data_IF_605852770475
#
_entry.id   IF_605852770475
#
_cell.length_a   1.000
_cell.length_b   1.000
_cell.length_c   1.000
_cell.angle_alpha   90.00
_cell.angle_beta   90.00
_cell.angle_gamma   90.00
#
_symmetry.space_group_name_H-M   'P 1'
#
loop_
_entity.id
_entity.type
_entity.pdbx_description
1 polymer ?
#
# COMPACT_ATOMS: atom_id res chain seq x y z
N UNK A 1 0.24 25.70 10.76
CA UNK A 1 -0.23 24.47 10.90
C UNK A 1 0.91 23.53 11.50
N UNK A 2 0.10 22.38 12.12
CA UNK A 2 1.32 21.10 12.65
C UNK A 2 1.46 20.15 11.46
N UNK A 3 2.60 19.59 11.86
CA UNK A 3 3.09 19.28 10.50
C UNK A 3 2.50 17.75 10.45
N UNK A 4 1.81 17.04 9.30
CA UNK A 4 1.29 16.16 9.06
C UNK A 4 1.97 14.53 9.74
N UNK A 5 1.38 13.80 10.47
CA UNK A 5 1.82 13.03 10.91
C UNK A 5 2.21 11.57 9.99
N UNK A 6 3.04 10.22 10.58
CA UNK A 6 2.74 9.23 10.04
C UNK A 6 1.56 8.72 9.45
N UNK A 7 0.66 8.86 10.65
CA UNK A 7 -0.65 8.31 10.58
C UNK A 7 -1.87 9.33 9.61
N UNK A 8 -1.44 10.35 9.79
CA UNK A 8 -2.33 11.22 8.76
C UNK A 8 -1.63 10.70 7.08
N UNK A 9 -0.65 10.42 7.15
CA UNK A 9 0.17 10.59 5.63
C UNK A 9 -0.35 9.36 4.96
N UNK A 10 -0.45 8.07 5.89
CA UNK A 10 -0.77 6.86 5.25
C UNK A 10 -2.47 6.55 5.19
N UNK A 11 -3.01 7.36 5.85
CA UNK A 11 -4.41 7.27 5.83
C UNK A 11 -5.14 7.85 4.75
N UNK A 12 -4.07 9.11 4.08
CA UNK A 12 -4.32 9.92 3.20
C UNK A 12 -3.80 8.90 1.88
N UNK A 13 -3.12 8.43 1.70
CA UNK A 13 -2.27 7.00 0.87
C UNK A 13 -3.48 6.19 0.49
N UNK A 14 -4.16 5.51 1.64
CA UNK A 14 -5.37 4.48 1.38
C UNK A 14 -6.12 4.84 1.04
N UNK A 15 -7.03 6.23 1.36
CA UNK A 15 -7.71 6.84 0.50
C UNK A 15 -7.47 6.96 -0.85
N UNK A 16 -6.47 7.63 -1.62
CA UNK A 16 -5.84 7.58 -2.68
C UNK A 16 -5.77 6.02 -3.55
N UNK A 17 -5.55 5.24 -2.66
CA UNK A 17 -6.12 3.48 -3.20
C UNK A 17 -7.37 3.20 -3.26
N UNK A 18 -7.93 3.63 -2.04
CA UNK A 18 -9.49 2.80 -2.21
C UNK A 18 -10.18 3.51 -3.24
N UNK A 19 -10.10 4.88 -3.84
CA UNK A 19 -10.49 5.35 -4.92
C UNK A 19 -10.30 5.39 -6.27
N UNK A 20 -9.15 4.04 -6.41
CA UNK A 20 -8.61 3.61 -7.74
C UNK A 20 -9.08 2.07 -7.57
N UNK A 21 -9.48 1.76 -6.62
CA UNK A 21 -10.08 0.55 -6.64
C UNK A 21 -11.89 0.68 -7.13
N UNK A 22 -12.26 2.17 -6.18
CA UNK A 22 -13.56 1.72 -6.82
C UNK A 22 -13.77 2.99 -8.35
N UNK A 23 -12.67 3.06 -9.20
CA UNK A 23 -12.45 3.27 -10.43
C UNK A 23 -12.38 2.05 -11.72
N UNK A 24 -11.55 1.60 -10.51
CA UNK A 24 -11.29 -0.15 -11.58
C UNK A 24 -13.07 -0.96 -11.74
N UNK A 25 -13.85 -0.55 -10.50
CA UNK A 25 -15.05 -1.69 -10.28
C UNK A 25 -15.51 -1.76 -11.86
N UNK A 26 -15.58 -0.09 -12.19
CA UNK A 26 -16.87 0.16 -13.85
C UNK A 26 -15.79 -0.07 -14.92
N UNK A 27 -14.48 0.67 -14.83
CA UNK A 27 -13.47 0.18 -15.65
C UNK A 27 -13.56 -0.92 -16.66
N UNK A 28 -12.65 -0.91 -17.85
CA UNK A 28 -12.75 -2.08 -18.75
C UNK A 28 -11.82 -1.84 -19.81
N UNK A 29 -11.00 -2.86 -20.36
CA UNK A 29 -10.27 -3.15 -21.60
C UNK A 29 -9.03 -1.42 -21.24
N UNK A 30 -8.50 -0.86 -22.33
CA UNK A 30 -7.82 -0.10 -21.76
C UNK A 30 -7.77 0.96 -20.70
N UNK A 31 -8.77 1.08 -20.11
CA UNK A 31 -8.52 1.75 -18.91
C UNK A 31 -8.78 1.23 -17.69
N UNK A 32 -9.27 -0.01 -17.75
CA UNK A 32 -9.02 -0.76 -16.51
C UNK A 32 -7.11 -1.07 -16.35
N UNK A 33 -6.44 -1.46 -17.26
CA UNK A 33 -4.81 -1.79 -17.12
C UNK A 33 -4.29 -0.41 -16.97
N UNK A 34 -5.03 0.76 -17.56
CA UNK A 34 -4.11 1.81 -17.02
C UNK A 34 -4.39 2.39 -15.40
N UNK A 35 -5.90 2.30 -14.88
CA UNK A 35 -6.35 2.32 -13.27
C UNK A 35 -4.99 1.54 -12.82
N UNK A 36 -5.25 0.11 -13.16
CA UNK A 36 -4.41 -0.65 -12.64
C UNK A 36 -2.89 -0.23 -12.38
N UNK A 37 -2.47 -0.31 -13.15
CA UNK A 37 -1.07 0.61 -13.38
C UNK A 37 -0.83 1.85 -12.42
N UNK A 38 -1.50 2.39 -12.43
CA UNK A 38 -1.69 3.70 -11.57
C UNK A 38 -2.11 3.05 -9.69
N UNK A 39 -2.74 2.03 -9.55
CA UNK A 39 -3.15 1.46 -8.58
C UNK A 39 -2.19 0.67 -8.00
N UNK A 40 -0.78 0.13 -8.85
CA UNK A 40 0.30 -0.90 -8.41
C UNK A 40 1.31 0.51 -8.21
N UNK A 41 1.40 1.57 -8.91
CA UNK A 41 2.67 2.34 -9.18
C UNK A 41 2.43 3.12 -7.67
N UNK A 42 1.13 3.30 -6.62
CA UNK A 42 0.98 4.03 -5.77
C UNK A 42 1.27 2.17 -4.45
N UNK A 43 0.36 1.19 -4.22
CA UNK A 43 0.70 0.14 -3.54
C UNK A 43 1.77 -0.28 -3.29
N UNK A 44 2.91 -0.50 -4.10
CA UNK A 44 4.39 -1.31 -4.34
C UNK A 44 4.89 0.04 -3.29
N UNK A 45 5.20 1.12 -3.65
CA UNK A 45 5.96 1.90 -3.05
C UNK A 45 5.67 2.61 -1.49
N UNK A 46 4.31 1.95 -1.29
CA UNK A 46 3.52 2.46 0.06
C UNK A 46 3.89 1.11 0.82
N UNK A 47 3.43 0.08 0.53
CA UNK A 47 3.84 -1.02 1.17
C UNK A 47 5.47 -1.09 1.76
N UNK A 48 6.09 -0.41 0.67
CA UNK A 48 7.77 -1.17 1.04
C UNK A 48 8.42 -0.34 2.09
N UNK A 49 7.87 1.03 1.70
CA UNK A 49 8.34 2.19 2.90
C UNK A 49 7.41 1.81 4.25
N UNK A 50 6.33 1.47 4.00
CA UNK A 50 5.91 1.28 5.51
C UNK A 50 6.64 0.59 5.89
N UNK A 51 7.26 -0.83 5.43
CA UNK A 51 7.86 -2.13 6.12
C UNK A 51 9.96 -1.31 6.07
N UNK A 52 9.77 -0.72 5.29
CA UNK A 52 11.41 0.02 5.40
C UNK A 52 11.23 0.49 6.82
N UNK A 53 10.34 2.09 7.23
CA UNK A 53 10.03 2.78 8.51
C UNK A 53 9.16 3.19 9.19
N UNK A 54 8.24 2.15 8.80
CA UNK A 54 7.14 2.39 10.10
C UNK A 54 7.21 1.23 11.04
N UNK A 55 7.29 0.04 10.29
CA UNK A 55 7.03 -1.33 10.88
C UNK A 55 8.05 -1.55 12.02
N UNK A 56 9.56 -1.39 11.21
CA UNK A 56 10.66 -1.38 12.37
C UNK A 56 9.93 -0.81 13.64
N UNK A 57 9.81 -0.18 13.78
CA UNK A 57 9.39 0.43 15.10
C UNK A 57 8.00 0.36 15.66
N UNK A 58 7.02 -0.42 15.49
CA UNK A 58 5.72 -0.81 15.85
C UNK A 58 6.21 -2.38 16.26
N UNK A 59 6.80 -3.25 15.34
CA UNK A 59 7.77 -4.56 16.10
C UNK A 59 8.38 -4.39 17.30
N UNK A 60 8.68 -3.11 17.89
CA UNK A 60 9.51 -2.86 18.96
C UNK A 60 8.43 -3.14 19.90
N UNK A 61 6.89 -2.83 20.05
CA UNK A 61 5.89 -2.67 21.11
C UNK A 61 5.10 -3.90 20.95
N UNK A 62 4.87 -5.15 21.89
CA UNK A 62 4.88 -6.36 22.02
C UNK A 62 3.60 -6.71 21.50
N UNK A 63 2.29 -5.31 21.85
CA UNK A 63 0.72 -5.22 21.98
C UNK A 63 0.66 -5.20 20.00
N UNK A 64 1.65 -4.43 19.33
CA UNK A 64 1.80 -4.68 17.69
C UNK A 64 2.33 -5.46 17.31
N UNK A 65 3.45 -6.03 17.79
CA UNK A 65 4.28 -7.02 16.85
C UNK A 65 3.45 -8.46 15.89
N UNK A 66 2.55 -8.83 16.69
CA UNK A 66 1.78 -9.54 16.06
C UNK A 66 0.70 -9.12 14.97
N UNK A 67 0.02 -8.18 14.93
CA UNK A 67 -0.53 -7.48 13.81
C UNK A 67 0.60 -7.00 13.00
N UNK A 68 1.35 -6.32 13.09
CA UNK A 68 2.88 -5.96 12.05
C UNK A 68 3.05 -7.04 11.19
N UNK A 69 3.19 -7.99 11.96
CA UNK A 69 3.49 -9.26 11.49
C UNK A 69 2.88 -9.89 10.28
N UNK A 70 1.60 -10.18 10.58
CA UNK A 70 0.40 -9.67 9.96
C UNK A 70 0.68 -9.01 8.67
N UNK A 71 0.39 -8.11 9.00
CA UNK A 71 0.55 -6.98 8.06
C UNK A 71 1.78 -7.26 6.76
N UNK A 72 2.83 -7.36 7.38
CA UNK A 72 3.96 -8.22 6.22
C UNK A 72 3.61 -9.05 5.16
N UNK A 73 2.90 -10.16 5.97
CA UNK A 73 2.82 -11.38 5.21
C UNK A 73 1.60 -10.89 4.50
N UNK A 74 0.64 -9.94 4.39
CA UNK A 74 -0.76 -9.47 3.69
C UNK A 74 0.52 -8.72 2.26
N UNK A 75 1.18 -7.80 2.88
CA UNK A 75 1.66 -6.88 1.83
C UNK A 75 2.54 -8.38 0.77
N UNK A 76 3.06 -9.37 1.05
CA UNK A 76 3.93 -10.05 0.05
C UNK A 76 2.54 -11.12 -0.46
N UNK A 77 1.41 -11.17 -0.05
CA UNK A 77 0.00 -11.71 -0.66
C UNK A 77 -0.78 -10.60 -1.72
N UNK A 78 -0.59 -9.70 -1.43
CA UNK A 78 -0.77 -8.10 -2.04
C UNK A 78 0.07 -8.85 -3.48
N UNK A 79 1.52 -7.99 -3.26
CA UNK A 79 2.50 -8.24 -4.13
C UNK A 79 2.39 -9.05 -5.08
N UNK A 80 2.23 -10.60 -4.87
CA UNK A 80 1.56 -12.28 -5.46
C UNK A 80 0.43 -11.74 -6.55
N UNK A 81 -0.51 -11.61 -5.80
CA UNK A 81 -1.65 -10.93 -6.75
C UNK A 81 -1.74 -10.14 -7.82
N UNK A 82 -0.90 -8.99 -7.28
CA UNK A 82 -0.67 -7.88 -8.45
C UNK A 82 0.30 -8.44 -9.50
N UNK A 83 1.58 -9.86 -9.03
CA UNK A 83 2.00 -10.11 -10.24
C UNK A 83 1.17 -10.99 -11.26
N UNK A 84 0.29 -11.79 -10.63
CA UNK A 84 -0.04 -12.76 -11.53
C UNK A 84 -1.41 -11.69 -12.03
N UNK A 85 -1.77 -10.33 -11.73
CA UNK A 85 -2.66 -9.88 -12.28
C UNK A 85 -2.15 -9.01 -13.23
N UNK A 86 -0.57 -8.75 -13.62
CA UNK A 86 -0.12 -8.39 -14.52
C UNK A 86 0.59 -9.61 -15.69
N UNK A 87 0.68 -10.35 -15.27
CA UNK A 87 1.14 -11.53 -16.48
C UNK A 87 -0.97 -12.20 -16.99
N UNK A 88 -1.79 -10.86 -16.80
CA UNK A 88 -3.17 -11.50 -17.32
C UNK A 88 -3.21 -10.13 -18.34
N UNK A 89 -4.35 -10.98 -19.30
CA UNK A 89 -4.99 -9.39 -20.12
C UNK A 89 -6.54 -9.17 -19.38
N UNK A 90 -6.94 -8.43 -19.12
CA UNK A 90 -8.50 -7.98 -19.13
C UNK A 90 -9.03 -9.09 -19.93
N UNK A 91 -9.62 -9.83 -19.87
CA UNK A 91 -10.54 -10.89 -20.59
C UNK A 91 -12.04 -10.54 -20.58
N UNK A 92 -12.52 -11.08 -21.88
CA UNK A 92 -14.07 -11.26 -22.01
C UNK A 92 -14.68 -12.64 -20.91
N UNK A 93 -14.14 -13.44 -20.05
CA UNK A 93 -14.53 -14.36 -18.92
C UNK A 93 -14.54 -13.36 -17.88
N UNK A 94 -13.95 -12.55 -17.86
CA UNK A 94 -14.36 -11.97 -16.44
C UNK A 94 -13.17 -12.35 -15.17
N UNK A 95 -12.34 -13.48 -15.28
CA UNK A 95 -11.41 -13.32 -14.17
C UNK A 95 -10.40 -12.64 -13.81
N UNK A 96 -10.12 -11.88 -14.88
CA UNK A 96 -9.07 -10.64 -14.54
C UNK A 96 -9.84 -9.84 -13.21
N UNK A 97 -10.83 -9.64 -13.81
CA UNK A 97 -12.08 -8.44 -12.73
C UNK A 97 -12.17 -9.48 -11.35
N UNK A 98 -12.39 -10.12 -11.21
CA UNK A 98 -12.72 -11.07 -10.16
C UNK A 98 -11.35 -11.13 -9.31
N UNK A 99 -10.33 -11.44 -9.82
CA UNK A 99 -8.95 -11.13 -9.12
C UNK A 99 -8.80 -9.56 -8.26
N UNK A 100 -9.12 -8.35 -9.82
CA UNK A 100 -8.99 -7.30 -8.49
C UNK A 100 -9.95 -7.03 -7.73
N UNK A 101 -11.23 -7.17 -7.43
CA UNK A 101 -11.94 -7.36 -6.52
C UNK A 101 -11.51 -8.24 -5.58
N UNK A 102 -10.95 -9.76 -5.17
CA UNK A 102 -10.02 -10.22 -4.37
C UNK A 102 -9.21 -9.19 -3.33
N UNK A 103 -7.96 -8.28 -5.00
CA UNK A 103 -7.02 -7.58 -4.29
C UNK A 103 -7.66 -6.18 -3.25
N UNK A 104 -8.68 -5.94 -3.97
CA UNK A 104 -9.47 -4.49 -3.00
C UNK A 104 -9.94 -4.99 -1.57
N UNK A 105 -10.46 -6.34 -1.54
CA UNK A 105 -10.72 -6.92 -0.52
C UNK A 105 -9.80 -7.20 0.34
N UNK A 106 -8.69 -7.72 -0.10
CA UNK A 106 -7.14 -8.02 0.77
C UNK A 106 -7.34 -6.89 1.35
N UNK A 107 -6.44 -5.58 0.14
CA UNK A 107 -6.21 -4.28 0.44
C UNK A 107 -7.15 -3.37 1.78
N UNK A 108 -8.13 -3.57 1.67
CA UNK A 108 -9.43 -3.22 2.09
C UNK A 108 -9.16 -3.44 3.51
N UNK A 109 -9.31 -4.81 3.79
CA UNK A 109 -9.11 -5.59 5.45
C UNK A 109 -7.93 -5.23 5.96
N UNK A 110 -6.66 -5.09 5.12
CA UNK A 110 -5.39 -4.63 5.73
C UNK A 110 -5.59 -3.24 6.40
N UNK A 111 -5.71 -2.65 5.71
CA UNK A 111 -6.37 -1.20 6.05
C UNK A 111 -7.00 -0.85 7.31
N UNK A 112 -8.07 -1.36 7.30
CA UNK A 112 -9.26 -1.53 8.51
C UNK A 112 -8.37 -2.02 9.36
N UNK A 113 -7.61 -3.35 9.45
CA UNK A 113 -6.46 -3.30 10.93
C UNK A 113 -5.51 -2.98 10.60
N UNK A 114 -4.66 -2.23 10.17
CA UNK A 114 -3.65 -0.94 10.42
C UNK A 114 -4.21 0.15 11.01
N UNK A 115 -5.33 0.83 10.31
CA UNK A 115 -5.96 2.01 11.18
C UNK A 115 -6.82 1.66 11.96
N UNK A 116 -7.67 0.40 12.36
CA UNK A 116 -8.30 -0.13 13.26
C UNK A 116 -7.89 -0.64 14.42
N UNK A 117 -6.79 -1.26 14.31
CA UNK A 117 -5.77 -1.34 15.43
C UNK A 117 -4.53 -1.26 15.92
N UNK A 118 -3.59 -1.02 14.39
CA UNK A 118 -2.48 -1.10 14.73
C UNK A 118 -1.94 0.42 15.33
N UNK A 119 -2.75 1.68 14.75
CA UNK A 119 -2.25 3.24 14.20
C UNK A 119 -2.97 3.25 15.78
N UNK A 120 -4.10 2.54 16.56
CA UNK A 120 -4.11 3.40 17.71
C UNK A 120 -3.32 2.49 19.27
N UNK A 121 -2.50 1.25 18.83
CA UNK A 121 -1.69 0.58 20.18
C UNK A 121 0.00 1.59 19.53
N UNK A 122 -0.07 1.85 18.36
CA UNK A 122 1.00 2.93 17.89
C UNK A 122 1.27 4.24 18.36
N UNK A 123 0.26 5.24 19.18
CA UNK A 123 -0.34 6.15 19.23
C UNK A 123 0.17 6.12 20.97
N UNK A 124 0.18 4.98 21.59
CA UNK A 124 -0.33 5.50 22.93
C UNK A 124 1.85 5.05 23.33
N UNK A 125 2.62 5.03 22.40
CA UNK A 125 4.03 4.97 22.72
C UNK A 125 5.15 5.68 21.47
N UNK A 126 4.05 6.04 20.45
CA UNK A 126 5.14 6.75 19.40
C UNK A 126 4.54 8.20 20.01
N UNK A 127 5.65 9.11 20.31
CA UNK A 127 4.98 10.39 20.21
C UNK A 127 4.46 11.61 19.56
N UNK A 128 4.24 12.51 19.48
CA UNK A 128 3.81 13.30 18.28
C UNK A 128 4.90 13.89 17.15
N UNK A 129 5.84 14.15 18.11
CA UNK A 129 7.38 14.68 17.34
C UNK A 129 7.87 13.45 16.72
N UNK A 130 7.82 11.96 16.94
CA UNK A 130 8.47 10.69 16.69
C UNK A 130 7.22 10.91 15.16
N UNK A 131 6.01 10.84 15.45
CA UNK A 131 5.30 10.25 14.28
C UNK A 131 5.68 11.42 12.89
N UNK A 132 5.95 12.86 13.38
CA UNK A 132 6.70 13.67 12.44
C UNK A 132 7.54 13.56 11.78
N UNK A 133 8.65 12.67 12.35
CA UNK A 133 9.74 12.03 11.94
C UNK A 133 9.44 11.36 11.08
N UNK A 134 8.69 10.00 11.60
CA UNK A 134 8.31 8.75 10.95
C UNK A 134 7.46 9.46 9.38
N UNK A 135 6.93 9.99 9.33
CA UNK A 135 6.37 11.30 8.19
C UNK A 135 7.32 11.61 7.00
N UNK A 136 7.75 12.08 7.58
CA UNK A 136 9.32 13.04 6.82
C UNK A 136 9.86 11.43 6.34
N UNK A 137 10.50 10.68 7.26
CA UNK A 137 11.28 9.42 6.75
C UNK A 137 10.68 8.15 5.59
N UNK A 138 9.14 8.15 6.53
CA UNK A 138 8.43 7.19 4.90
C UNK A 138 8.55 7.82 3.44
N UNK A 139 7.99 9.46 3.39
CA UNK A 139 7.81 10.24 2.46
C UNK A 139 8.78 10.24 1.43
N UNK A 140 10.34 10.30 2.18
CA UNK A 140 11.32 9.87 1.50
C UNK A 140 11.85 8.79 0.67
N UNK A 141 11.43 7.78 1.78
CA UNK A 141 11.74 6.30 1.25
C UNK A 141 10.86 6.14 0.44
N UNK A 142 9.81 5.70 0.29
CA UNK A 142 8.38 6.04 -0.71
C UNK A 142 8.77 6.50 -1.58
N UNK A 143 9.46 7.89 -1.55
CA UNK A 143 9.65 8.97 -3.15
C UNK A 143 11.32 7.69 -3.92
N UNK A 144 11.87 7.33 -3.03
CA UNK A 144 12.91 6.53 -3.68
C UNK A 144 12.65 5.35 -4.24
N UNK A 145 11.78 4.45 -3.56
CA UNK A 145 11.24 3.22 -4.36
C UNK A 145 10.30 3.49 -5.40
N UNK A 146 9.15 4.95 -5.35
CA UNK A 146 9.02 5.55 -6.90
C UNK A 146 9.64 5.36 -8.40
N UNK A 147 11.01 6.03 -7.67
CA UNK A 147 12.00 6.05 -8.90
C UNK A 147 13.10 5.23 -9.27
N UNK A 148 13.33 3.64 -7.83
CA UNK A 148 13.79 2.62 -8.52
C UNK A 148 12.46 1.61 -9.19
N UNK A 149 11.56 1.80 -9.06
CA UNK A 149 9.86 1.16 -9.56
C UNK A 149 10.09 1.85 -11.58
N UNK A 150 10.37 3.08 -11.32
CA UNK A 150 10.43 3.83 -12.56
C UNK A 150 11.88 3.47 -13.75
N UNK A 151 12.73 3.51 -12.64
CA UNK A 151 13.70 3.03 -13.27
C UNK A 151 13.90 0.88 -13.70
N UNK A 152 13.21 0.27 -12.75
CA UNK A 152 13.42 -0.97 -13.29
C UNK A 152 12.54 -0.76 -14.63
N UNK A 153 11.29 -0.24 -14.38
CA UNK A 153 9.99 -0.25 -15.70
C UNK A 153 10.65 0.41 -17.17
N UNK A 154 11.78 1.32 -17.18
CA UNK A 154 12.52 1.41 -18.31
C UNK A 154 13.41 0.12 -18.78
N UNK A 155 14.17 -0.22 -17.75
CA UNK A 155 15.27 -1.37 -18.52
C UNK A 155 14.50 -2.06 -18.51
N UNK A 156 13.66 -2.55 -18.15
CA UNK A 156 12.59 -3.53 -19.05
C UNK A 156 11.77 -3.00 -20.07
N UNK A 157 11.54 -2.29 -20.80
CA UNK A 157 11.16 -1.78 -22.19
C UNK A 157 12.07 -1.57 -23.21
N UNK A 158 13.61 -1.81 -22.93
CA UNK A 158 14.69 -1.84 -23.67
C UNK A 158 14.78 -2.72 -24.27
#
# INVERSE_FOLDING_TARGET
MAKPQIYDVLHREHEEVSELFHQLEEAKGAEALELFARLKQKLVPHARAEEAVVYPRFLEEQNAADITREGIEEHKQVDNLIAELDAMTPDNDGVWKAKVKVLADMVGHHVDEEEGEMFPLAKQVVSDREAEQLAEDYARERDSFIEDIRADQRDAAE
#
